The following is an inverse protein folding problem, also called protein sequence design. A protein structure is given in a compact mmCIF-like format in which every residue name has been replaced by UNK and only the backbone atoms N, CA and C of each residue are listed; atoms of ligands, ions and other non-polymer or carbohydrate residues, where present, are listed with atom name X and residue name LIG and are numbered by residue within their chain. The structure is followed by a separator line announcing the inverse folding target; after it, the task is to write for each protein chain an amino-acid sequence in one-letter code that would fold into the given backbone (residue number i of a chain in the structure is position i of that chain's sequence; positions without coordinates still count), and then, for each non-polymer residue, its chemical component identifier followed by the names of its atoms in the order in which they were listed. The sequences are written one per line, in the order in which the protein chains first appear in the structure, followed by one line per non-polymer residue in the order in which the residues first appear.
data_IF_169885636503
#
_entry.id   IF_169885636503
#
_cell.length_a   1.000
_cell.length_b   1.000
_cell.length_c   1.000
_cell.angle_alpha   90.00
_cell.angle_beta   90.00
_cell.angle_gamma   90.00
#
_symmetry.space_group_name_H-M   'P 1'
#
loop_
_entity.id
_entity.type
_entity.pdbx_description
1 polymer ?
#
# COMPACT_ATOMS: atom_id res chain seq x y z
N UNK A 1 -28.65 54.71 -18.30
CA UNK A 1 -28.62 53.28 -16.96
C UNK A 1 -28.35 52.52 -17.64
N UNK A 2 -27.15 50.83 -17.73
CA UNK A 2 -26.69 50.18 -16.83
C UNK A 2 -27.85 48.92 -16.48
N UNK A 3 -27.31 47.92 -16.88
CA UNK A 3 -25.88 46.62 -16.61
C UNK A 3 -25.99 45.77 -16.85
N UNK A 4 -25.32 44.98 -17.59
CA UNK A 4 -24.23 44.21 -17.42
C UNK A 4 -25.00 42.44 -17.52
N UNK A 5 -24.36 41.74 -18.41
CA UNK A 5 -24.60 40.17 -18.97
C UNK A 5 -24.23 39.21 -18.15
N UNK A 6 -24.85 38.39 -17.56
CA UNK A 6 -24.57 37.81 -16.63
C UNK A 6 -24.05 35.75 -17.51
N UNK A 7 -22.68 36.47 -16.84
CA UNK A 7 -22.14 35.18 -17.99
C UNK A 7 -22.26 33.90 -16.64
N UNK A 8 -22.42 32.86 -16.89
CA UNK A 8 -22.93 31.49 -16.09
C UNK A 8 -21.61 30.87 -16.30
N UNK A 9 -20.17 31.08 -15.41
CA UNK A 9 -18.93 30.23 -15.74
C UNK A 9 -19.57 29.05 -15.29
N UNK A 10 -19.56 28.11 -15.73
CA UNK A 10 -19.32 26.62 -14.70
C UNK A 10 -18.18 26.14 -14.41
N UNK A 11 -17.52 26.66 -13.60
CA UNK A 11 -16.08 26.33 -12.95
C UNK A 11 -16.09 24.58 -12.47
N UNK A 12 -16.05 24.04 -13.48
CA UNK A 12 -15.72 22.63 -12.78
C UNK A 12 -14.60 22.00 -12.64
N UNK A 13 -14.74 22.38 -10.53
CA UNK A 13 -13.23 22.18 -10.30
C UNK A 13 -13.48 20.48 -10.27
N UNK A 14 -12.46 20.48 -11.26
CA UNK A 14 -11.41 18.95 -11.17
C UNK A 14 -10.75 18.77 -9.61
N UNK A 15 -11.61 17.97 -8.96
CA UNK A 15 -10.91 17.40 -7.58
C UNK A 15 -10.29 16.15 -8.34
N UNK A 16 -8.66 16.13 -7.49
CA UNK A 16 -8.06 15.27 -8.20
C UNK A 16 -8.32 14.33 -7.61
N UNK A 17 -8.36 13.07 -7.57
CA UNK A 17 -8.85 11.97 -6.98
C UNK A 17 -7.83 11.02 -6.63
N UNK A 18 -6.91 11.69 -5.62
CA UNK A 18 -5.88 11.19 -5.39
C UNK A 18 -7.15 9.94 -4.11
N UNK A 19 -6.23 8.65 -4.66
CA UNK A 19 -6.62 7.45 -4.58
C UNK A 19 -6.13 7.37 -3.31
N UNK A 20 -7.33 7.15 -2.24
CA UNK A 20 -6.95 6.40 -0.88
C UNK A 20 -6.00 5.93 -0.41
N UNK A 21 -5.21 5.21 -0.36
CA UNK A 21 -4.37 4.44 -0.60
C UNK A 21 -4.83 3.78 1.19
N UNK A 22 -5.35 2.40 1.27
CA UNK A 22 -5.93 2.28 2.81
C UNK A 22 -5.05 2.03 3.43
N UNK A 23 -5.46 2.53 5.03
CA UNK A 23 -4.81 2.49 6.06
C UNK A 23 -3.53 1.01 6.52
N UNK A 24 -3.09 1.40 6.43
CA UNK A 24 -1.50 0.11 6.40
C UNK A 24 -1.23 0.62 7.56
N UNK A 25 -1.01 -0.05 8.78
CA UNK A 25 -0.23 -0.10 10.14
C UNK A 25 1.09 -0.39 10.10
N UNK A 26 1.52 -0.21 11.23
CA UNK A 26 3.21 -0.61 11.86
C UNK A 26 2.69 -1.24 12.81
N UNK A 27 3.76 -2.05 13.12
CA UNK A 27 3.52 -3.27 14.57
C UNK A 27 3.10 -2.61 15.63
N UNK A 28 2.77 -1.63 15.81
CA UNK A 28 2.49 -0.59 17.35
C UNK A 28 0.81 -0.12 17.08
N UNK A 29 0.67 -0.76 15.47
CA UNK A 29 -1.13 -0.43 15.32
C UNK A 29 -1.07 1.33 15.01
N UNK A 30 0.17 2.36 14.52
CA UNK A 30 -0.23 3.56 13.99
C UNK A 30 0.08 3.17 12.43
N UNK A 31 -0.84 3.74 11.74
CA UNK A 31 -0.55 4.27 10.56
C UNK A 31 0.73 4.29 10.03
N UNK A 32 0.85 3.85 8.78
CA UNK A 32 2.25 3.72 8.46
C UNK A 32 2.65 5.28 7.30
N UNK A 33 3.57 5.80 8.42
CA UNK A 33 4.34 7.07 7.76
C UNK A 33 4.66 7.23 6.84
N UNK A 34 4.63 8.29 5.64
CA UNK A 34 5.01 8.51 4.40
C UNK A 34 6.98 7.84 4.40
N UNK A 35 7.41 7.87 5.45
CA UNK A 35 8.94 7.49 5.32
C UNK A 35 8.96 5.85 5.47
N UNK A 36 8.29 5.26 5.82
CA UNK A 36 7.85 4.15 6.02
C UNK A 36 7.76 3.21 4.76
N UNK A 37 6.68 4.03 4.01
CA UNK A 37 5.90 3.51 2.97
C UNK A 37 7.32 3.45 1.54
N UNK A 38 8.26 4.36 2.53
CA UNK A 38 9.64 4.75 1.76
C UNK A 38 10.87 3.91 1.81
N UNK A 39 10.64 3.21 2.85
CA UNK A 39 11.55 2.59 3.18
C UNK A 39 11.74 1.37 2.57
N UNK A 40 13.30 1.18 2.11
CA UNK A 40 14.17 0.54 0.52
C UNK A 40 14.63 -0.96 1.40
N UNK A 41 14.50 -1.79 1.18
CA UNK A 41 15.06 -3.01 1.01
C UNK A 41 17.19 -2.86 1.07
N UNK A 42 17.62 -3.75 1.67
CA UNK A 42 19.09 -3.44 2.13
C UNK A 42 19.83 -4.31 1.20
N UNK A 43 19.39 -5.17 0.68
CA UNK A 43 19.84 -6.54 -0.75
C UNK A 43 20.19 -5.72 -1.69
N UNK A 44 20.40 -4.66 -2.70
CA UNK A 44 20.93 -3.68 -3.41
C UNK A 44 18.97 -3.83 -4.89
N UNK A 45 18.49 -4.47 -4.15
CA UNK A 45 17.22 -4.05 -5.07
C UNK A 45 16.58 -3.10 -5.11
N UNK A 46 16.64 -2.19 -3.96
CA UNK A 46 16.10 -0.82 -3.41
C UNK A 46 14.21 -0.87 -3.83
N UNK A 47 13.94 -2.05 -2.95
CA UNK A 47 12.42 -2.30 -3.56
C UNK A 47 12.19 -1.25 -2.10
N UNK A 48 10.89 -0.27 -2.63
CA UNK A 48 10.26 0.37 -1.33
C UNK A 48 8.87 -0.65 -0.70
N UNK A 49 8.81 -0.91 0.51
CA UNK A 49 7.10 -0.91 1.23
C UNK A 49 6.24 -1.20 0.33
N UNK A 50 5.98 0.43 -0.43
CA UNK A 50 4.82 0.74 -1.32
C UNK A 50 4.71 -0.33 -2.62
N UNK A 51 6.41 -0.11 -3.07
CA UNK A 51 5.96 -1.13 -4.53
C UNK A 51 5.84 -2.48 -3.96
N UNK A 52 6.51 -3.19 -3.13
CA UNK A 52 6.32 -4.54 -2.55
C UNK A 52 4.34 -5.08 -2.19
N UNK A 53 4.34 -4.15 -1.82
CA UNK A 53 2.92 -4.07 -1.14
C UNK A 53 2.02 -3.82 -2.13
N UNK A 54 1.90 -3.25 -2.87
CA UNK A 54 1.22 -2.51 -4.05
C UNK A 54 0.96 -3.71 -5.47
N UNK A 55 2.47 -4.37 -5.41
CA UNK A 55 2.42 -5.10 -6.69
C UNK A 55 2.79 -6.78 -6.11
N UNK A 56 2.28 -6.98 -4.71
CA UNK A 56 2.28 -8.54 -4.15
C UNK A 56 1.67 -9.22 -4.94
N UNK A 57 1.98 -10.79 -4.91
CA UNK A 57 1.28 -11.87 -5.80
C UNK A 57 0.35 -11.86 -5.15
N UNK A 58 0.27 -11.64 -3.61
CA UNK A 58 -1.65 -11.96 -3.11
C UNK A 58 -1.95 -10.79 -3.19
N UNK A 59 -3.33 -11.64 -3.65
CA UNK A 59 -4.81 -10.72 -3.75
C UNK A 59 -4.93 -9.75 -2.41
N UNK A 60 -4.85 -10.59 -1.01
CA UNK A 60 -5.46 -9.91 -0.28
C UNK A 60 -4.64 -9.07 0.49
N UNK A 61 -3.18 -8.86 0.26
CA UNK A 61 -2.21 -7.72 0.31
C UNK A 61 -2.81 -6.75 -0.90
N UNK A 62 -2.56 -6.83 -2.18
CA UNK A 62 -3.14 -5.79 -3.18
C UNK A 62 -4.37 -5.27 -2.67
N UNK A 63 -5.40 -6.19 -2.26
CA UNK A 63 -6.72 -5.75 -2.20
C UNK A 63 -6.38 -4.67 -0.51
N UNK A 64 -6.38 -5.19 0.21
CA UNK A 64 -5.72 -4.83 1.48
C UNK A 64 -5.10 -2.89 1.42
N UNK A 65 -4.06 -3.20 0.60
CA UNK A 65 -3.59 -1.37 -0.26
C UNK A 65 -4.60 -0.64 -0.41
N UNK A 66 -5.71 -1.57 -1.39
CA UNK A 66 -6.33 -0.60 -2.42
C UNK A 66 -7.79 -0.21 -1.31
N UNK A 67 -7.66 -0.43 0.01
CA UNK A 67 -9.25 -0.47 0.72
C UNK A 67 -10.02 -1.33 0.82
N UNK A 68 -10.14 -2.29 -0.38
CA UNK A 68 -11.51 -3.18 -0.78
C UNK A 68 -11.79 -4.25 -0.15
N UNK A 69 -12.72 -4.87 0.01
CA UNK A 69 -12.78 -6.19 0.74
C UNK A 69 -12.91 -6.37 2.02
N UNK A 70 -12.38 -5.29 2.87
CA UNK A 70 -12.44 -5.00 4.43
C UNK A 70 -11.49 -5.75 4.87
N UNK A 71 -9.96 -5.58 3.66
CA UNK A 71 -8.84 -6.09 4.53
C UNK A 71 -7.37 -4.57 5.01
N UNK A 72 -7.39 -5.37 6.32
CA UNK A 72 -6.23 -4.33 6.93
C UNK A 72 -5.35 -5.20 6.57
N UNK A 73 -4.15 -4.41 7.22
CA UNK A 73 -2.68 -4.56 6.83
C UNK A 73 -1.71 -4.43 7.69
N UNK A 74 -1.16 -4.99 8.80
CA UNK A 74 -0.25 -4.44 9.49
C UNK A 74 1.22 -4.92 8.79
N UNK A 75 1.85 -4.27 8.88
CA UNK A 75 3.60 -4.39 8.61
C UNK A 75 3.90 -4.70 9.99
N UNK A 76 4.33 -6.03 10.05
CA UNK A 76 5.05 -6.96 11.74
C UNK A 76 6.96 -6.44 11.49
N UNK A 77 6.99 -6.70 10.19
CA UNK A 77 8.96 -6.48 10.02
C UNK A 77 8.83 -5.56 8.69
N UNK A 78 10.04 -5.30 9.16
CA UNK A 78 10.42 -3.94 7.86
C UNK A 78 11.92 -4.96 7.46
N UNK A 79 11.96 -5.69 6.23
CA UNK A 79 12.92 -5.61 5.60
C UNK A 79 14.42 -6.97 5.75
N UNK A 80 13.54 -8.07 6.61
CA UNK A 80 14.18 -9.05 7.16
C UNK A 80 15.29 -9.66 5.95
N UNK A 81 16.38 -10.03 6.70
CA UNK A 81 17.10 -10.81 5.75
C UNK A 81 17.02 -12.25 5.56
N UNK A 82 16.91 -12.89 4.13
CA UNK A 82 15.81 -14.05 3.78
C UNK A 82 17.07 -14.58 2.90
N UNK A 83 16.90 -15.68 2.34
CA UNK A 83 17.65 -16.81 1.25
C UNK A 83 17.48 -15.64 0.19
N UNK A 84 15.98 -15.80 -0.65
CA UNK A 84 15.55 -15.11 -1.84
C UNK A 84 15.72 -13.30 -1.63
N UNK A 85 16.23 -12.85 -0.58
CA UNK A 85 16.25 -11.24 -0.67
C UNK A 85 15.58 -10.33 0.75
N UNK A 86 15.86 -9.28 0.90
CA UNK A 86 14.49 -9.24 2.04
C UNK A 86 13.16 -8.84 1.95
N UNK A 87 12.86 -9.44 2.92
CA UNK A 87 11.60 -9.88 3.20
C UNK A 87 10.61 -8.87 4.05
N UNK A 88 9.37 -8.23 3.61
CA UNK A 88 8.80 -7.82 5.09
C UNK A 88 7.33 -8.68 5.07
N UNK A 89 7.11 -8.79 6.68
CA UNK A 89 6.25 -9.92 7.17
C UNK A 89 4.85 -8.63 7.26
N UNK A 90 3.69 -9.13 6.80
CA UNK A 90 2.83 -8.69 6.44
C UNK A 90 1.45 -9.60 7.26
N UNK A 91 1.09 -8.94 8.57
CA UNK A 91 -0.26 -9.64 9.28
C UNK A 91 -1.99 -9.54 8.32
N UNK A 92 -2.50 -9.92 8.20
CA UNK A 92 -3.43 -9.69 6.82
C UNK A 92 -4.54 -9.89 7.75
N UNK A 93 -5.49 -8.84 8.20
CA UNK A 93 -6.75 -9.14 8.93
C UNK A 93 -7.76 -8.68 7.87
N UNK A 94 -9.10 -9.68 8.56
CA UNK A 94 -10.22 -8.65 7.43
C UNK A 94 -11.29 -8.93 8.31
N UNK A 95 -12.21 -7.73 8.81
CA UNK A 95 -13.61 -7.90 9.83
C UNK A 95 -12.52 -8.20 10.91
N UNK A 96 -11.59 -7.63 11.91
CA UNK A 96 -10.93 -7.47 13.28
C UNK A 96 -10.10 -9.07 13.06
N UNK A 97 -10.41 -9.99 12.19
CA UNK A 97 -10.04 -11.36 12.12
C UNK A 97 -8.70 -11.54 11.41
N UNK A 98 -7.42 -12.12 12.03
CA UNK A 98 -6.46 -11.92 11.50
C UNK A 98 -6.57 -13.54 10.18
N UNK A 99 -6.62 -13.31 8.95
CA UNK A 99 -6.48 -14.08 7.98
C UNK A 99 -5.06 -15.07 7.52
N UNK A 100 -4.21 -14.23 7.54
CA UNK A 100 -3.47 -14.70 7.06
C UNK A 100 -1.69 -14.02 7.64
N UNK A 101 -0.63 -14.83 7.79
CA UNK A 101 0.62 -13.97 7.89
C UNK A 101 1.26 -14.06 6.82
N UNK A 102 2.16 -13.35 5.93
CA UNK A 102 2.50 -13.20 4.79
C UNK A 102 3.63 -12.72 4.51
N UNK A 103 5.38 -13.30 4.20
CA UNK A 103 6.02 -12.91 3.43
C UNK A 103 6.24 -12.48 1.99
N UNK A 104 6.54 -10.77 1.97
CA UNK A 104 6.56 -10.61 0.90
C UNK A 104 8.15 -10.21 0.32
N UNK A 105 8.86 -10.43 -0.44
CA UNK A 105 10.28 -10.72 -1.05
C UNK A 105 9.87 -9.20 -1.83
N UNK A 106 11.41 -9.13 -2.04
CA UNK A 106 11.85 -7.83 -2.53
C UNK A 106 12.30 -8.49 -3.89
N UNK A 107 12.21 -10.07 -3.94
CA UNK A 107 12.39 -10.55 -5.57
C UNK A 107 10.76 -10.63 -6.20
N UNK A 108 11.06 -10.25 -7.55
CA UNK A 108 9.67 -10.59 -8.47
C UNK A 108 10.09 -11.88 -9.13
N UNK A 109 8.72 -12.04 -9.07
CA UNK A 109 9.08 -13.12 -10.52
C UNK A 109 7.68 -12.68 -11.39
N UNK A 110 8.11 -12.21 -12.59
CA UNK A 110 7.41 -11.45 -13.37
C UNK A 110 7.15 -9.83 -12.89
N UNK A 111 6.03 -9.45 -12.99
CA UNK A 111 5.62 -8.12 -12.93
C UNK A 111 5.67 -7.87 -11.20
N UNK A 112 5.07 -9.04 -9.99
CA UNK A 112 4.97 -9.05 -9.05
C UNK A 112 5.75 -9.39 -7.91
N UNK A 113 5.77 -8.78 -6.76
CA UNK A 113 6.80 -9.37 -5.56
C UNK A 113 6.01 -10.81 -5.29
N UNK A 114 7.02 -11.72 -4.88
CA UNK A 114 7.09 -13.11 -4.43
C UNK A 114 6.20 -12.81 -3.07
N UNK A 115 5.38 -13.47 -2.94
CA UNK A 115 4.47 -13.68 -1.92
C UNK A 115 4.10 -15.00 -1.35
N UNK A 116 4.24 -15.29 -0.15
CA UNK A 116 3.98 -16.22 0.67
C UNK A 116 2.76 -16.67 2.07
N UNK A 117 2.30 -17.50 2.16
CA UNK A 117 1.04 -16.82 2.83
C UNK A 117 0.58 -18.55 3.35
#
# INVERSE_FOLDING_TARGET
MAFMPLLLGALVLAVPSSSAMADVYSPNGVLLSSAEWKEASTDGKKVTVRDALTNSASRMITSGVKGVNGYTLTVMSFWSDSPDGDELVIEVRQNGSVKATCEVSSTKTGTTYETTC
#
